data_IF_864507136473
#
_entry.id   IF_864507136473
#
_cell.length_a   1.000
_cell.length_b   1.000
_cell.length_c   1.000
_cell.angle_alpha   90.00
_cell.angle_beta   90.00
_cell.angle_gamma   90.00
#
_symmetry.space_group_name_H-M   'P 1'
#
loop_
_entity.id
_entity.type
_entity.pdbx_description
1 polymer ?
#
# COMPACT_ATOMS: atom_id res chain seq x y z
N UNK A 1 -4.83 4.46 -8.96
CA UNK A 1 -3.19 4.19 -9.55
C UNK A 1 -2.18 4.29 -8.28
N UNK A 2 -1.94 2.94 -7.93
CA UNK A 2 -0.81 3.04 -6.14
C UNK A 2 0.34 3.23 -6.74
N UNK A 3 0.89 2.94 -7.85
CA UNK A 3 2.53 3.08 -8.27
C UNK A 3 2.72 4.29 -9.34
N UNK A 4 1.96 5.04 -9.38
CA UNK A 4 1.97 6.30 -10.48
C UNK A 4 2.46 5.54 -11.47
N UNK A 5 2.65 4.29 -12.09
CA UNK A 5 3.34 4.07 -13.18
C UNK A 5 2.80 2.78 -14.36
N UNK A 6 2.78 2.96 -15.84
CA UNK A 6 2.50 1.54 -16.12
C UNK A 6 3.12 0.48 -16.59
N UNK A 7 2.69 -0.57 -16.09
CA UNK A 7 3.75 -2.29 -15.94
C UNK A 7 2.81 -3.34 -16.72
N UNK A 8 3.49 -4.10 -17.41
CA UNK A 8 2.72 -5.23 -17.88
C UNK A 8 2.36 -5.95 -16.84
N UNK A 9 0.66 -6.82 -17.34
CA UNK A 9 -0.02 -7.33 -15.71
C UNK A 9 0.40 -8.96 -15.58
N UNK A 10 1.56 -9.69 -16.79
CA UNK A 10 2.48 -10.54 -16.82
C UNK A 10 3.46 -10.60 -15.48
N UNK A 11 3.89 -9.09 -14.99
CA UNK A 11 4.92 -8.45 -14.31
C UNK A 11 4.66 -8.98 -13.06
N UNK A 12 3.57 -9.29 -12.27
CA UNK A 12 3.07 -9.91 -10.70
C UNK A 12 4.37 -10.35 -10.43
N UNK A 13 4.54 -10.04 -9.68
CA UNK A 13 5.86 -10.47 -8.22
C UNK A 13 7.23 -10.28 -8.90
N UNK A 14 7.30 -10.87 -10.26
CA UNK A 14 8.65 -10.85 -10.91
C UNK A 14 10.00 -10.93 -10.32
N UNK A 15 10.01 -11.43 -9.63
CA UNK A 15 10.97 -12.30 -8.80
C UNK A 15 11.76 -10.74 -7.80
N UNK A 16 10.16 -10.28 -7.39
CA UNK A 16 10.85 -8.93 -6.46
C UNK A 16 11.25 -8.00 -7.28
N UNK A 17 11.11 -7.86 -9.00
CA UNK A 17 11.18 -6.72 -9.32
C UNK A 17 9.65 -5.89 -10.10
N UNK A 18 8.61 -6.97 -9.76
CA UNK A 18 7.54 -6.77 -10.32
C UNK A 18 6.41 -5.42 -9.92
N UNK A 19 5.33 -5.72 -10.04
CA UNK A 19 4.04 -4.96 -9.03
C UNK A 19 3.33 -6.10 -7.96
N UNK A 20 3.13 -5.81 -7.80
CA UNK A 20 2.04 -6.55 -6.18
C UNK A 20 0.69 -5.75 -6.10
N UNK A 21 -0.02 -6.98 -5.49
CA UNK A 21 -1.19 -6.31 -4.90
C UNK A 21 -1.22 -5.74 -3.97
N UNK A 22 -1.55 -4.34 -3.40
CA UNK A 22 -1.42 -4.16 -2.04
C UNK A 22 -3.15 -3.89 -1.43
N UNK A 23 -3.41 -4.39 -0.37
CA UNK A 23 -4.52 -4.19 0.11
C UNK A 23 -4.98 -2.70 0.82
N UNK A 24 -5.59 -2.02 0.84
CA UNK A 24 -5.85 -0.92 1.34
C UNK A 24 -6.24 -1.02 2.92
N UNK A 25 -6.77 -1.55 3.58
CA UNK A 25 -6.81 -1.95 4.58
C UNK A 25 -5.88 -2.82 5.09
N UNK A 26 -5.01 -2.92 6.01
CA UNK A 26 -4.07 -3.56 6.46
C UNK A 26 -4.47 -4.72 6.51
N UNK A 27 -4.36 -6.34 6.33
CA UNK A 27 -4.60 -7.42 6.74
C UNK A 27 -4.45 -7.57 8.46
N UNK A 28 -3.13 -7.19 8.90
CA UNK A 28 -3.00 -7.54 10.48
C UNK A 28 -4.45 -6.98 11.28
N UNK A 29 -5.25 -5.73 10.53
CA UNK A 29 -6.37 -5.43 11.53
C UNK A 29 -7.40 -5.83 10.64
N UNK A 30 -7.07 -6.43 10.34
CA UNK A 30 -8.34 -7.16 8.82
C UNK A 30 -9.15 -8.18 9.97
N UNK A 31 -8.28 -8.36 11.00
CA UNK A 31 -9.42 -9.52 11.80
C UNK A 31 -9.83 -11.23 11.59
N UNK A 32 -9.20 -11.38 9.96
CA UNK A 32 -9.26 -12.24 9.34
C UNK A 32 -7.94 -12.90 8.92
N UNK A 33 -7.78 -14.42 7.99
CA UNK A 33 -6.62 -14.48 7.24
C UNK A 33 -6.86 -14.03 6.33
N UNK A 34 -5.54 -13.60 5.55
CA UNK A 34 -5.17 -12.93 4.19
C UNK A 34 -4.99 -14.63 3.53
N UNK A 35 -6.39 -14.65 2.54
CA UNK A 35 -6.54 -16.32 1.97
C UNK A 35 -7.62 -15.95 1.08
N UNK A 36 -7.40 -16.67 0.08
CA UNK A 36 -8.28 -16.37 -1.12
C UNK A 36 -9.70 -16.69 -0.93
N UNK A 37 -9.18 -17.83 0.38
CA UNK A 37 -10.70 -18.15 0.47
C UNK A 37 -11.71 -17.21 1.81
N UNK A 38 -11.25 -15.93 1.78
CA UNK A 38 -11.95 -14.77 2.83
C UNK A 38 -12.02 -14.14 1.70
N UNK A 39 -13.77 -14.49 1.52
CA UNK A 39 -14.62 -12.69 0.42
C UNK A 39 -13.77 -10.97 1.07
N UNK A 40 -13.48 -10.97 2.43
CA UNK A 40 -12.84 -9.37 2.63
C UNK A 40 -11.43 -9.59 2.23
N UNK A 41 -10.67 -10.28 1.72
CA UNK A 41 -9.26 -10.88 1.56
C UNK A 41 -9.13 -10.51 -0.38
N UNK A 42 -9.90 -10.65 -0.78
CA UNK A 42 -10.47 -10.67 -2.29
C UNK A 42 -11.31 -9.72 -2.83
N UNK A 43 -11.56 -8.77 -1.92
CA UNK A 43 -12.30 -7.67 -2.60
C UNK A 43 -11.24 -6.74 -3.39
N UNK A 44 -12.36 -6.57 -4.77
CA UNK A 44 -11.22 -5.47 -5.45
C UNK A 44 -11.29 -3.86 -5.30
N UNK A 45 -12.05 -3.70 -4.41
CA UNK A 45 -12.27 -2.05 -4.05
C UNK A 45 -11.32 -1.90 -3.59
N UNK A 46 -10.96 -3.12 -2.20
CA UNK A 46 -9.53 -3.17 -1.11
C UNK A 46 -8.36 -3.32 -1.62
N UNK A 47 -8.62 -3.56 -3.45
CA UNK A 47 -6.75 -4.35 -3.90
C UNK A 47 -6.64 -3.03 -4.94
N UNK A 48 -5.28 -2.52 -4.75
CA UNK A 48 -4.53 -1.80 -5.18
C UNK A 48 -3.11 -2.44 -6.49
N UNK A 49 -3.07 -1.91 -7.02
CA UNK A 49 -1.77 -2.42 -7.68
C UNK A 49 -0.39 -1.25 -7.45
N UNK A 50 0.35 -1.74 -6.70
CA UNK A 50 1.76 -1.46 -6.05
C UNK A 50 2.89 -1.71 -6.69
N UNK A 51 3.86 -1.00 -6.06
CA UNK A 51 5.30 -1.60 -6.83
C UNK A 51 5.76 -2.35 -5.30
N UNK A 52 6.38 -3.51 -5.73
CA UNK A 52 6.91 -3.80 -4.34
C UNK A 52 7.98 -3.49 -3.39
N UNK A 53 8.31 -2.26 -3.86
CA UNK A 53 9.28 -1.67 -2.72
C UNK A 53 8.00 -0.70 -2.19
N UNK A 54 6.99 0.20 -2.68
CA UNK A 54 6.29 0.61 -2.20
C UNK A 54 5.28 -0.26 -1.19
N UNK A 55 4.93 -1.48 -1.50
CA UNK A 55 3.83 -2.22 -0.56
C UNK A 55 4.76 -2.50 0.56
N UNK A 56 6.13 -3.16 0.68
CA UNK A 56 6.92 -3.35 1.43
C UNK A 56 7.24 -2.48 2.49
N UNK A 57 7.40 -0.91 1.99
CA UNK A 57 7.63 0.24 2.81
C UNK A 57 6.49 0.68 3.73
N UNK A 58 4.83 0.25 3.21
CA UNK A 58 3.75 0.25 3.88
C UNK A 58 3.45 -0.70 4.79
N UNK A 59 3.83 -1.95 4.32
CA UNK A 59 3.73 -3.01 5.56
C UNK A 59 2.38 -3.01 6.18
N UNK A 60 2.32 -3.11 7.07
CA UNK A 60 0.96 -3.33 7.97
C UNK A 60 0.65 -1.94 8.69
N UNK A 61 1.20 -0.66 8.20
CA UNK A 61 1.02 0.65 8.88
C UNK A 61 -0.73 1.22 8.34
N UNK A 62 -1.18 1.91 9.16
CA UNK A 62 -2.67 2.82 9.00
C UNK A 62 -2.51 3.89 8.36
N UNK A 63 -3.45 4.20 7.73
CA UNK A 63 -3.52 5.57 7.13
C UNK A 63 -3.64 6.35 8.25
N UNK A 64 -2.86 8.06 8.20
CA UNK A 64 -2.86 8.58 8.83
C UNK A 64 -1.51 10.41 8.65
N UNK A 65 -2.02 11.02 9.00
CA UNK A 65 -1.40 12.41 9.06
C UNK A 65 0.03 11.73 10.27
N UNK A 66 1.26 12.13 9.44
CA UNK A 66 2.28 11.80 9.77
C UNK A 66 3.15 13.21 10.25
N UNK A 67 3.44 13.96 11.83
CA UNK A 67 4.15 15.20 12.13
C UNK A 67 4.90 15.50 11.59
N UNK A 68 6.25 14.60 11.58
CA UNK A 68 7.31 14.93 11.07
C UNK A 68 8.24 13.95 9.87
N UNK A 69 8.62 13.92 9.26
CA UNK A 69 9.56 13.27 8.47
C UNK A 69 10.49 12.28 9.62
N UNK A 70 9.84 11.22 9.32
CA UNK A 70 10.51 9.98 9.85
C UNK A 70 10.90 8.97 9.19
N UNK A 71 10.46 8.96 8.01
CA UNK A 71 11.09 7.86 6.72
C UNK A 71 9.95 7.75 5.35
N UNK A 72 10.60 8.72 4.74
CA UNK A 72 10.12 8.52 3.42
C UNK A 72 10.40 7.68 2.26
N UNK A 73 9.61 6.91 1.40
CA UNK A 73 9.94 6.29 0.44
C UNK A 73 10.96 6.66 -0.33
N UNK A 74 12.33 5.73 -0.88
CA UNK A 74 13.45 6.32 -1.76
C UNK A 74 13.13 6.26 -2.92
N UNK A 75 11.41 6.15 -3.33
CA UNK A 75 11.08 5.63 -4.89
C UNK A 75 9.98 6.59 -5.24
N UNK A 76 10.18 7.34 -6.45
CA UNK A 76 9.38 8.69 -6.73
C UNK A 76 8.10 7.62 -7.38
N UNK A 77 7.90 6.56 -7.35
CA UNK A 77 6.54 5.20 -7.68
C UNK A 77 5.75 5.34 -6.52
N UNK A 78 5.66 5.72 -5.26
CA UNK A 78 4.70 5.54 -3.92
C UNK A 78 4.10 6.82 -3.97
N UNK A 79 2.93 6.62 -3.45
CA UNK A 79 1.81 7.49 -3.30
C UNK A 79 1.78 8.00 -1.69
N UNK A 80 2.63 7.14 -0.74
CA UNK A 80 3.27 7.95 -0.22
C UNK A 80 3.62 8.94 0.36
N UNK A 81 3.42 9.65 1.15
CA UNK A 81 4.64 10.58 0.89
C UNK A 81 5.53 10.69 2.44
N UNK A 82 5.16 9.95 3.77
CA UNK A 82 5.90 9.06 4.54
C UNK A 82 5.63 8.54 5.81
N UNK A 83 6.05 7.35 6.04
CA UNK A 83 5.89 6.56 7.61
C UNK A 83 6.08 6.61 8.56
N UNK A 84 5.83 7.00 9.86
CA UNK A 84 6.47 6.51 11.29
C UNK A 84 6.17 5.27 11.73
N UNK A 85 7.87 4.70 11.86
CA UNK A 85 8.10 3.30 12.02
C UNK A 85 7.43 3.10 13.62
N UNK A 86 7.57 4.32 14.67
CA UNK A 86 7.51 4.38 15.92
C UNK A 86 6.00 3.90 16.17
N UNK A 87 5.37 4.69 15.19
CA UNK A 87 3.52 4.92 15.25
C UNK A 87 2.85 4.09 14.40
N UNK A 88 3.47 3.39 13.84
CA UNK A 88 2.89 2.28 12.77
C UNK A 88 1.98 3.12 11.38
N UNK A 89 2.31 4.75 11.33
CA UNK A 89 1.32 4.99 10.92
C UNK A 89 2.42 5.67 9.14
N UNK A 90 1.55 5.72 8.26
CA UNK A 90 1.88 6.33 6.73
C UNK A 90 0.52 7.15 6.42
N UNK A 91 1.63 8.42 5.98
CA UNK A 91 1.23 9.40 5.44
C UNK A 91 0.31 9.21 3.50
N UNK A 92 0.00 9.25 3.10
CA UNK A 92 -0.42 9.26 1.69
C UNK A 92 -0.40 10.78 1.08
N UNK A 93 -0.09 10.98 -0.06
CA UNK A 93 -0.15 12.21 -1.00
C UNK A 93 -1.37 12.40 -1.00
N UNK A 94 -1.95 13.87 -0.91
CA UNK A 94 -3.36 14.47 -0.53
C UNK A 94 -3.67 14.29 -1.63
N UNK A 95 -3.67 14.23 -2.93
CA UNK A 95 -4.38 13.77 -3.88
C UNK A 95 -5.14 12.69 -4.10
N UNK A 96 -4.75 11.13 -2.84
CA UNK A 96 -5.11 10.31 -2.96
C UNK A 96 -5.77 9.76 -1.35
N UNK A 97 -6.01 10.81 -1.04
CA UNK A 97 -6.29 10.99 0.07
C UNK A 97 -7.87 10.64 0.59
N UNK A 98 -8.48 11.14 -0.24
CA UNK A 98 -10.40 11.19 -0.63
C UNK A 98 -10.60 9.83 -1.50
N UNK A 99 -9.46 9.17 -2.46
CA UNK A 99 -9.66 7.88 -2.76
C UNK A 99 -9.58 6.56 -1.69
N UNK A 100 -8.68 6.83 -0.42
CA UNK A 100 -7.83 5.61 0.39
C UNK A 100 -9.30 6.05 1.27
N UNK A 101 -10.01 6.89 1.77
CA UNK A 101 -10.85 6.96 2.84
C UNK A 101 -12.20 6.50 2.47
N UNK A 102 -12.52 6.35 0.89
CA UNK A 102 -13.70 5.28 0.54
C UNK A 102 -14.04 4.02 0.81
#
# INVERSE_FOLDING_TARGET
IYADRSTNGAQEYDYGAGWTREHLWPQSLAHYKASSNHVPATDLHALRPASQSCNSHRNNHVFGAVPHTVWAPSNTNCPLLMCDLDTDVCEPHDMIKGEIAR
#
